data_IF_632613265777
#
_entry.id   IF_632613265777
#
_cell.length_a   1.000
_cell.length_b   1.000
_cell.length_c   1.000
_cell.angle_alpha   90.00
_cell.angle_beta   90.00
_cell.angle_gamma   90.00
#
_symmetry.space_group_name_H-M   'P 1'
#
loop_
_entity.id
_entity.type
_entity.pdbx_description
1 polymer ?
#
# COMPACT_ATOMS: atom_id res chain seq x y z
N UNK A 1 -15.37 -18.87 -0.48
CA UNK A 1 -16.15 -19.49 -1.48
C UNK A 1 -16.52 -18.92 -2.34
N UNK A 2 -16.78 -17.51 -1.78
CA UNK A 2 -17.40 -16.20 -2.73
C UNK A 2 -16.21 -15.73 -3.42
N UNK A 3 -15.16 -15.50 -3.34
CA UNK A 3 -14.10 -15.29 -4.03
C UNK A 3 -13.24 -16.04 -5.11
N UNK A 4 -13.56 -17.39 -4.88
CA UNK A 4 -13.34 -18.11 -6.40
C UNK A 4 -14.20 -18.36 -7.53
N UNK A 5 -15.66 -18.51 -6.81
CA UNK A 5 -16.35 -17.93 -8.50
C UNK A 5 -16.65 -16.64 -8.51
N UNK A 6 -15.96 -15.42 -8.16
CA UNK A 6 -15.88 -13.84 -9.12
C UNK A 6 -14.57 -14.21 -10.20
N UNK A 7 -13.39 -14.92 -9.75
CA UNK A 7 -12.18 -15.25 -10.17
C UNK A 7 -12.63 -15.94 -11.74
N UNK A 8 -13.72 -17.12 -11.44
CA UNK A 8 -13.94 -17.99 -12.58
C UNK A 8 -15.22 -17.12 -13.28
N UNK A 9 -16.13 -16.45 -12.98
CA UNK A 9 -16.36 -15.58 -13.72
C UNK A 9 -15.86 -14.68 -14.22
N UNK A 10 -15.05 -13.69 -13.87
CA UNK A 10 -14.11 -13.18 -14.72
C UNK A 10 -13.23 -13.42 -15.64
N UNK A 11 -12.85 -14.61 -15.75
CA UNK A 11 -11.87 -15.91 -16.44
C UNK A 11 -13.12 -16.75 -17.12
N UNK A 12 -14.09 -16.41 -17.51
CA UNK A 12 -14.97 -16.90 -18.41
C UNK A 12 -15.54 -15.57 -19.24
N UNK A 13 -15.65 -14.51 -19.00
CA UNK A 13 -15.75 -13.67 -19.38
C UNK A 13 -14.52 -12.60 -20.16
N UNK A 14 -13.62 -13.07 -19.79
CA UNK A 14 -12.05 -11.86 -20.47
C UNK A 14 -12.19 -12.48 -21.64
N UNK A 15 -12.20 -11.57 -22.50
CA UNK A 15 -11.60 -11.44 -23.98
C UNK A 15 -10.89 -11.75 -24.55
N UNK A 16 -9.92 -11.47 -23.78
CA UNK A 16 -8.56 -11.93 -24.40
C UNK A 16 -7.62 -12.80 -23.88
N UNK A 17 -8.23 -14.20 -23.73
CA UNK A 17 -7.91 -15.33 -23.03
C UNK A 17 -7.01 -15.90 -24.01
N UNK A 18 -6.21 -16.67 -24.49
CA UNK A 18 -5.51 -17.87 -25.23
C UNK A 18 -6.57 -18.96 -25.37
N UNK A 19 -6.44 -19.68 -26.57
CA UNK A 19 -7.07 -20.63 -27.18
C UNK A 19 -7.03 -21.28 -26.09
N UNK A 20 -8.13 -22.42 -25.80
CA UNK A 20 -8.19 -23.43 -24.12
C UNK A 20 -7.45 -24.49 -24.17
N UNK A 21 -7.16 -24.98 -25.18
CA UNK A 21 -6.16 -25.97 -25.29
C UNK A 21 -4.79 -25.68 -24.81
N UNK A 22 -4.46 -24.29 -25.38
CA UNK A 22 -2.78 -23.56 -24.98
C UNK A 22 -2.89 -23.28 -23.02
N UNK A 23 -4.16 -22.90 -22.51
CA UNK A 23 -4.46 -22.75 -21.49
C UNK A 23 -4.84 -23.70 -20.53
N UNK A 24 -4.94 -25.17 -21.06
CA UNK A 24 -4.55 -26.21 -20.44
C UNK A 24 -3.18 -26.61 -19.98
N UNK A 25 -2.78 -26.65 -21.32
CA UNK A 25 -1.22 -26.93 -21.25
C UNK A 25 -0.69 -26.22 -20.57
N UNK A 26 -0.72 -25.11 -20.62
CA UNK A 26 -0.04 -23.77 -20.20
C UNK A 26 -0.11 -23.98 -18.04
N UNK A 27 -1.31 -24.49 -17.54
CA UNK A 27 -2.05 -24.36 -16.40
C UNK A 27 -1.33 -25.38 -15.81
N UNK A 28 -1.49 -26.93 -16.53
CA UNK A 28 -0.63 -28.27 -16.30
C UNK A 28 0.84 -28.15 -16.08
N UNK A 29 1.29 -27.39 -17.13
CA UNK A 29 2.80 -27.02 -17.18
C UNK A 29 3.34 -26.48 -16.10
N UNK A 30 2.73 -25.29 -15.44
CA UNK A 30 2.71 -24.45 -14.52
C UNK A 30 2.65 -25.15 -12.93
N UNK A 31 1.47 -26.02 -13.11
CA UNK A 31 1.37 -26.65 -11.34
C UNK A 31 2.45 -27.51 -11.42
N UNK A 32 2.98 -28.30 -12.18
CA UNK A 32 3.90 -29.12 -12.42
C UNK A 32 5.29 -28.32 -11.86
N UNK A 33 5.66 -27.57 -13.06
CA UNK A 33 7.26 -26.72 -12.24
C UNK A 33 6.80 -26.16 -10.95
N UNK A 34 5.72 -26.16 -10.34
CA UNK A 34 5.42 -25.03 -9.43
C UNK A 34 5.02 -26.16 -7.59
N UNK A 35 4.70 -27.64 -8.75
CA UNK A 35 4.55 -28.40 -7.75
C UNK A 35 3.42 -27.75 -6.74
N UNK A 36 2.29 -27.48 -7.51
CA UNK A 36 1.06 -26.97 -6.58
C UNK A 36 -0.24 -26.75 -7.52
N UNK A 37 -1.44 -27.18 -7.25
CA UNK A 37 -2.23 -26.68 -7.73
C UNK A 37 -2.18 -25.56 -8.68
N UNK A 38 -2.67 -24.87 -9.68
CA UNK A 38 -2.30 -24.01 -10.60
C UNK A 38 -3.26 -22.84 -10.85
N UNK A 39 -3.57 -22.79 -9.47
CA UNK A 39 -4.93 -21.69 -8.92
C UNK A 39 -4.25 -20.24 -9.49
N UNK A 40 -3.04 -19.42 -8.70
CA UNK A 40 -2.70 -18.19 -9.47
C UNK A 40 -1.99 -18.18 -10.90
N UNK A 41 -2.04 -19.05 -11.62
CA UNK A 41 -2.07 -18.97 -13.23
C UNK A 41 -3.45 -18.70 -14.18
N UNK A 42 -4.53 -18.94 -13.01
CA UNK A 42 -5.90 -17.63 -12.82
C UNK A 42 -6.32 -16.83 -12.28
N UNK A 43 -5.71 -16.80 -11.32
CA UNK A 43 -5.66 -15.54 -10.23
C UNK A 43 -4.77 -14.28 -10.75
N UNK A 44 -3.78 -14.53 -11.69
CA UNK A 44 -2.98 -13.67 -12.24
C UNK A 44 -2.91 -13.62 -13.63
N UNK A 45 -3.93 -13.71 -13.93
CA UNK A 45 -4.60 -13.79 -15.58
C UNK A 45 -3.26 -14.22 -16.60
N UNK A 46 -2.41 -15.32 -16.20
CA UNK A 46 -1.73 -16.17 -16.98
C UNK A 46 -1.98 -16.42 -18.20
N UNK A 47 -3.42 -16.91 -18.43
CA UNK A 47 -4.43 -17.52 -19.38
C UNK A 47 -4.46 -16.36 -20.71
N UNK A 48 -4.19 -14.85 -20.19
CA UNK A 48 -4.57 -14.08 -21.01
C UNK A 48 -3.13 -13.41 -22.07
N UNK A 49 -3.68 -13.46 -23.64
CA UNK A 49 -2.58 -13.39 -24.43
C UNK A 49 -1.04 -12.09 -24.54
N UNK A 50 -1.09 -11.60 -24.14
CA UNK A 50 -0.34 -10.49 -23.81
C UNK A 50 0.73 -11.16 -23.09
N UNK A 51 0.91 -12.57 -21.79
CA UNK A 51 1.62 -13.05 -21.27
C UNK A 51 1.92 -14.08 -21.82
N UNK A 52 3.46 -13.93 -21.94
CA UNK A 52 4.06 -15.10 -22.98
C UNK A 52 5.05 -15.99 -21.66
N UNK A 53 5.69 -15.21 -20.73
CA UNK A 53 6.27 -15.73 -20.22
C UNK A 53 5.95 -16.45 -18.61
N UNK A 54 4.54 -16.95 -18.59
CA UNK A 54 3.61 -17.51 -17.55
C UNK A 54 4.83 -18.52 -16.52
N UNK A 55 5.44 -18.88 -16.69
CA UNK A 55 6.84 -20.00 -16.20
C UNK A 55 7.26 -18.80 -14.73
N UNK A 56 7.61 -17.76 -15.16
CA UNK A 56 8.62 -16.38 -14.03
C UNK A 56 7.52 -16.07 -12.99
N UNK A 57 6.42 -16.14 -13.02
CA UNK A 57 5.63 -15.72 -11.98
C UNK A 57 5.52 -16.49 -10.63
N UNK A 58 5.69 -15.89 -9.78
CA UNK A 58 5.60 -16.46 -8.26
C UNK A 58 4.08 -17.49 -7.80
N UNK A 59 4.46 -18.62 -7.68
CA UNK A 59 3.57 -19.41 -7.10
C UNK A 59 2.93 -18.87 -5.61
N UNK A 60 1.31 -19.88 -5.08
CA UNK A 60 1.46 -19.40 -4.03
C UNK A 60 2.27 -19.41 -2.96
N UNK A 61 2.12 -20.91 -3.00
CA UNK A 61 3.24 -21.20 -2.08
C UNK A 61 4.59 -20.73 -1.93
N UNK A 62 5.59 -20.17 -3.01
CA UNK A 62 6.73 -19.70 -3.08
C UNK A 62 6.43 -18.28 -2.46
N UNK A 63 4.93 -17.72 -2.94
CA UNK A 63 5.01 -16.12 -2.13
C UNK A 63 4.44 -16.41 -0.85
N UNK A 64 3.75 -17.60 -0.18
CA UNK A 64 3.52 -17.65 0.93
C UNK A 64 5.24 -18.18 1.95
N UNK A 65 6.39 -19.18 1.41
CA UNK A 65 7.59 -19.18 1.56
C UNK A 65 8.50 -18.11 1.37
N UNK A 66 8.16 -16.81 1.54
CA UNK A 66 8.92 -15.63 1.38
C UNK A 66 8.23 -15.09 2.54
N UNK A 67 7.18 -14.31 2.58
CA UNK A 67 6.56 -14.03 3.47
C UNK A 67 6.05 -14.31 4.72
N UNK A 68 6.12 -15.41 4.99
CA UNK A 68 5.73 -16.33 6.53
C UNK A 68 7.29 -16.66 6.58
N UNK A 69 8.35 -16.55 6.30
CA UNK A 69 9.27 -17.24 6.46
C UNK A 69 10.09 -16.75 7.62
N UNK A 70 10.63 -17.34 8.93
CA UNK A 70 11.03 -16.55 10.11
C UNK A 70 12.37 -15.93 9.77
N UNK A 71 12.83 -16.32 8.99
CA UNK A 71 14.22 -15.58 8.07
C UNK A 71 13.96 -14.37 7.37
N UNK A 72 12.99 -14.08 7.11
CA UNK A 72 12.34 -12.99 6.32
C UNK A 72 11.37 -12.39 7.56
N UNK A 73 10.51 -12.39 7.79
CA UNK A 73 9.73 -12.08 8.74
C UNK A 73 9.79 -12.09 10.39
N UNK A 74 10.36 -10.83 11.21
CA UNK A 74 10.24 -10.55 12.46
C UNK A 74 8.65 -10.36 12.75
N UNK A 75 8.16 -11.67 13.74
CA UNK A 75 7.11 -11.39 14.49
C UNK A 75 6.48 -9.69 15.44
N UNK A 76 7.84 -9.75 16.03
CA UNK A 76 7.59 -8.42 16.74
C UNK A 76 7.86 -7.21 15.77
N UNK A 77 8.65 -7.07 14.96
CA UNK A 77 8.83 -5.87 14.40
C UNK A 77 7.50 -5.63 12.96
N UNK A 78 7.00 -7.10 12.99
CA UNK A 78 5.20 -7.29 12.13
C UNK A 78 4.33 -6.29 12.98
N UNK A 79 4.41 -6.47 14.13
CA UNK A 79 3.59 -5.42 14.98
C UNK A 79 3.61 -4.53 15.32
N UNK A 80 4.90 -3.69 15.32
CA UNK A 80 5.49 -2.51 14.42
C UNK A 80 4.80 -1.81 13.37
N UNK A 81 4.99 -2.07 12.31
CA UNK A 81 4.53 -1.72 11.19
C UNK A 81 3.22 -2.07 10.90
N UNK A 82 2.61 -3.28 11.71
CA UNK A 82 1.23 -3.34 11.16
C UNK A 82 0.22 -2.40 12.25
N UNK A 83 0.55 -1.68 13.37
CA UNK A 83 -0.36 -0.67 14.32
C UNK A 83 0.87 0.66 14.06
N UNK A 84 -0.47 1.05 13.65
CA UNK A 84 -0.08 2.66 13.12
C UNK A 84 0.12 3.72 14.08
N UNK A 85 -0.14 3.73 15.62
CA UNK A 85 0.79 4.32 16.22
C UNK A 85 1.95 3.91 16.75
N UNK A 86 2.57 2.85 16.88
CA UNK A 86 3.66 2.18 17.37
C UNK A 86 4.80 2.14 15.98
N UNK A 87 4.13 2.47 14.67
CA UNK A 87 4.22 2.63 13.23
C UNK A 87 4.96 4.17 14.10
N UNK A 88 3.99 5.11 14.23
CA UNK A 88 4.31 6.59 14.03
C UNK A 88 5.19 7.03 15.08
N UNK A 89 5.14 6.47 15.93
CA UNK A 89 6.08 6.55 17.31
C UNK A 89 7.87 6.44 16.77
N UNK A 90 7.67 5.32 16.50
CA UNK A 90 8.86 4.59 15.99
C UNK A 90 9.65 5.58 15.07
N UNK A 91 8.83 5.50 13.86
CA UNK A 91 9.48 6.33 12.82
C UNK A 91 9.64 8.06 13.31
N UNK A 92 8.89 8.57 14.06
CA UNK A 92 9.75 9.50 14.28
C UNK A 92 10.52 9.52 15.28
N UNK A 93 10.51 8.69 16.49
CA UNK A 93 12.24 8.32 17.57
C UNK A 93 13.54 7.99 15.91
N UNK A 94 13.17 7.54 14.81
CA UNK A 94 14.07 7.18 13.90
C UNK A 94 14.39 8.24 13.23
N UNK A 95 14.06 9.45 13.05
CA UNK A 95 13.76 10.65 12.05
C UNK A 95 13.02 9.93 10.67
N UNK A 96 12.43 9.16 10.64
CA UNK A 96 11.73 9.07 9.38
C UNK A 96 11.10 9.90 8.91
N UNK A 97 11.10 10.42 7.65
CA UNK A 97 9.90 11.63 7.36
C UNK A 97 8.24 10.47 7.37
N UNK A 98 7.69 11.37 8.44
CA UNK A 98 6.10 10.50 7.94
C UNK A 98 5.02 11.58 8.14
N UNK A 99 4.05 11.21 7.97
CA UNK A 99 2.79 13.03 8.62
C UNK A 99 2.96 13.03 10.14
N UNK A 100 2.95 14.30 10.48
CA UNK A 100 3.29 15.03 11.94
C UNK A 100 1.63 14.08 12.68
N UNK A 101 2.52 13.79 13.61
CA UNK A 101 1.47 12.79 14.57
C UNK A 101 1.33 14.28 15.54
N UNK A 102 0.03 14.76 16.07
CA UNK A 102 -0.52 15.95 16.61
C UNK A 102 -0.94 15.14 17.80
N UNK A 103 -1.71 13.80 17.66
CA UNK A 103 -2.07 13.03 18.87
C UNK A 103 -2.38 12.24 18.87
N UNK A 104 -3.06 11.27 19.57
CA UNK A 104 -3.72 10.01 19.71
C UNK A 104 -5.15 9.90 20.51
N UNK A 105 -5.43 8.96 20.55
CA UNK A 105 -6.47 8.21 21.75
C UNK A 105 -6.45 6.98 21.78
N UNK A 106 -6.74 6.46 23.00
CA UNK A 106 -7.07 4.52 23.46
C UNK A 106 -8.66 4.99 24.08
N UNK A 107 -9.46 4.69 23.33
CA UNK A 107 -10.93 5.02 23.59
C UNK A 107 -11.20 6.19 24.01
N UNK A 108 -11.51 6.53 25.60
CA UNK A 108 -11.76 7.56 26.04
C UNK A 108 -10.44 8.39 27.10
N UNK A 109 -9.37 7.84 26.90
CA UNK A 109 -7.96 8.27 27.11
C UNK A 109 -7.42 9.12 25.79
N UNK A 110 -7.31 10.50 25.59
CA UNK A 110 -6.73 11.27 24.38
C UNK A 110 -5.64 11.72 24.88
N UNK A 111 -4.51 11.98 23.68
CA UNK A 111 -2.97 12.19 24.30
C UNK A 111 -2.69 13.18 23.13
N UNK A 112 -1.92 14.55 23.59
CA UNK A 112 -1.60 15.61 22.81
C UNK A 112 -0.66 16.12 23.09
N UNK A 113 0.62 16.83 22.51
CA UNK A 113 1.82 17.59 23.54
C UNK A 113 2.23 16.55 24.84
N UNK A 114 1.98 15.31 25.04
CA UNK A 114 3.50 14.94 25.78
C UNK A 114 1.79 14.75 27.16
N UNK A 115 0.71 15.45 27.16
CA UNK A 115 -0.40 14.98 28.19
C UNK A 115 -1.38 13.98 28.03
N UNK A 116 -2.13 13.84 29.03
CA UNK A 116 -3.41 12.55 28.56
C UNK A 116 -4.33 13.37 29.34
N UNK A 117 -5.59 13.52 28.20
CA UNK A 117 -6.93 14.22 28.28
C UNK A 117 -7.35 12.53 28.92
N UNK A 118 -8.66 13.05 30.17
CA UNK A 118 -9.68 12.02 30.52
C UNK A 118 -11.11 12.49 29.27
N UNK A 119 -11.41 12.14 28.29
CA UNK A 119 -12.85 12.66 27.45
C UNK A 119 -13.43 11.73 27.09
N UNK A 120 -14.61 11.95 27.87
CA UNK A 120 -16.09 11.15 28.40
C UNK A 120 -17.25 11.70 27.91
N UNK A 121 -17.24 13.28 27.13
CA UNK A 121 -18.55 13.45 26.00
C UNK A 121 -18.31 14.27 25.17
N UNK A 122 -19.06 14.34 24.19
CA UNK A 122 -18.85 15.32 22.71
C UNK A 122 -18.45 16.66 23.27
N UNK A 123 -18.77 17.08 24.61
CA UNK A 123 -18.42 18.88 24.55
C UNK A 123 -16.96 18.78 25.41
N UNK A 124 -16.41 17.59 25.45
CA UNK A 124 -14.92 17.27 26.25
C UNK A 124 -13.78 17.29 24.80
N UNK A 125 -14.61 16.37 24.01
CA UNK A 125 -13.83 16.32 22.68
C UNK A 125 -13.75 17.42 21.64
N UNK A 126 -14.77 18.15 21.56
CA UNK A 126 -14.62 19.64 21.16
C UNK A 126 -13.75 20.59 21.80
N UNK A 127 -13.84 20.51 22.94
CA UNK A 127 -12.43 21.00 23.97
C UNK A 127 -10.74 20.58 23.29
N UNK A 128 -11.13 19.77 23.52
CA UNK A 128 -9.85 18.31 23.47
C UNK A 128 -8.93 18.92 21.88
N UNK A 129 -9.95 18.75 21.13
CA UNK A 129 -9.57 18.65 19.65
C UNK A 129 -9.41 20.15 18.96
N UNK A 130 -10.29 21.57 19.82
CA UNK A 130 -10.02 22.20 19.41
C UNK A 130 -8.47 23.07 20.29
N UNK A 131 -8.10 22.42 21.13
CA UNK A 131 -6.66 22.67 21.91
C UNK A 131 -5.87 22.20 20.53
N UNK A 132 -6.05 20.73 20.27
CA UNK A 132 -4.84 20.53 19.32
C UNK A 132 -5.23 21.24 17.67
N UNK A 133 -6.39 21.63 17.59
CA UNK A 133 -6.19 22.35 15.86
C UNK A 133 -5.54 24.23 16.41
N UNK A 134 -5.24 24.88 17.83
CA UNK A 134 -5.36 25.83 17.98
C UNK A 134 -3.35 25.66 18.50
N UNK A 135 -2.89 24.67 18.82
CA UNK A 135 -1.68 24.94 19.80
C UNK A 135 -0.40 24.31 18.52
N UNK A 136 -1.10 23.98 17.56
CA UNK A 136 -0.40 23.08 16.07
C UNK A 136 -0.64 24.41 14.85
N UNK A 137 -1.70 25.21 14.82
CA UNK A 137 -2.06 25.84 13.73
C UNK A 137 -2.71 25.04 12.38
N UNK A 138 -3.49 24.66 12.90
CA UNK A 138 -3.77 23.48 11.90
C UNK A 138 -4.96 24.03 11.13
N UNK A 139 -5.19 23.68 9.97
CA UNK A 139 -6.94 24.21 9.34
C UNK A 139 -7.77 22.79 9.18
N UNK A 140 -6.61 21.71 8.91
CA UNK A 140 -7.09 20.09 8.78
C UNK A 140 -6.41 19.07 9.43
N UNK A 141 -7.38 18.16 10.11
CA UNK A 141 -6.82 16.76 10.76
C UNK A 141 -7.07 15.50 10.46
N UNK A 142 -6.00 14.95 9.72
CA UNK A 142 -6.54 13.49 9.42
C UNK A 142 -6.42 12.58 10.29
N UNK A 143 -7.46 12.09 10.78
CA UNK A 143 -7.65 10.42 11.37
C UNK A 143 -8.03 9.49 11.02
N UNK A 144 -7.05 8.68 11.44
CA UNK A 144 -6.53 7.01 10.81
C UNK A 144 -6.87 5.83 12.18
N UNK A 145 -7.82 5.31 12.22
CA UNK A 145 -8.12 4.00 13.03
C UNK A 145 -6.26 3.48 13.57
N UNK A 146 -5.91 3.34 14.67
CA UNK A 146 -4.76 2.33 14.84
C UNK A 146 -4.99 1.12 14.53
N UNK A 147 -5.75 0.39 14.03
CA UNK A 147 -5.89 -0.78 13.77
C UNK A 147 -6.85 -0.56 12.61
N UNK A 148 -6.59 -1.39 11.32
CA UNK A 148 -7.16 -1.93 9.97
C UNK A 148 -6.57 -1.32 8.52
N UNK A 149 -7.46 -1.54 7.72
CA UNK A 149 -6.62 -1.85 6.45
C UNK A 149 -7.38 -0.81 5.45
N UNK A 150 -6.84 -0.83 4.31
CA UNK A 150 -7.69 -0.27 3.38
C UNK A 150 -8.27 1.22 3.55
N UNK A 151 -7.70 1.78 4.39
CA UNK A 151 -8.32 3.29 4.78
C UNK A 151 -10.03 3.22 5.64
N UNK A 152 -10.72 2.56 5.72
CA UNK A 152 -11.89 2.07 6.72
C UNK A 152 -11.84 2.72 7.85
N UNK A 153 -12.70 3.78 8.31
CA UNK A 153 -12.32 4.75 9.35
C UNK A 153 -11.89 5.67 9.30
N UNK A 154 -11.28 6.15 8.11
CA UNK A 154 -10.08 7.20 8.23
C UNK A 154 -11.13 8.15 8.11
N UNK A 155 -10.59 9.15 8.66
CA UNK A 155 -11.72 10.87 8.20
C UNK A 155 -10.83 12.08 8.11
N UNK A 156 -10.98 12.95 7.52
CA UNK A 156 -10.70 14.57 7.74
C UNK A 156 -11.67 15.25 8.42
N UNK A 157 -11.17 16.02 9.11
CA UNK A 157 -11.89 16.76 10.33
C UNK A 157 -10.71 18.43 9.65
N UNK A 158 -12.49 19.43 9.57
CA UNK A 158 -11.63 20.69 9.30
C UNK A 158 -11.89 21.22 10.91
N UNK A 159 -11.36 22.48 10.58
CA UNK A 159 -11.53 23.52 12.10
C UNK A 159 -13.02 24.40 11.84
N UNK A 160 -12.75 24.76 10.80
CA UNK A 160 -14.44 25.02 9.64
C UNK A 160 -15.61 24.75 10.11
N UNK A 161 -15.62 23.55 10.24
CA UNK A 161 -16.48 22.43 10.42
C UNK A 161 -16.56 21.53 11.97
N UNK A 162 -15.92 21.69 12.26
CA UNK A 162 -15.13 20.72 14.08
C UNK A 162 -16.89 20.70 14.70
N UNK A 163 -17.19 21.81 14.74
CA UNK A 163 -18.24 21.91 16.33
C UNK A 163 -19.58 20.79 15.33
N UNK A 164 -19.75 20.94 14.06
CA UNK A 164 -21.24 20.68 13.35
C UNK A 164 -20.68 18.92 13.11
N UNK A 165 -19.35 18.83 13.43
CA UNK A 165 -18.69 17.28 13.38
C UNK A 165 -18.93 16.55 14.66
N UNK A 166 -18.24 17.42 15.70
CA UNK A 166 -18.42 16.72 16.94
C UNK A 166 -19.47 15.66 17.09
N UNK A 167 -20.66 15.95 16.78
CA UNK A 167 -22.17 15.09 17.16
C UNK A 167 -21.86 14.14 16.66
N UNK A 168 -20.98 14.13 15.08
CA UNK A 168 -21.23 12.58 14.56
C UNK A 168 -20.19 11.97 14.93
N UNK A 169 -19.19 12.18 15.55
CA UNK A 169 -17.25 11.49 15.86
C UNK A 169 -17.61 11.13 16.88
N UNK A 170 -17.81 12.08 18.04
CA UNK A 170 -18.15 11.12 19.19
C UNK A 170 -18.44 10.29 19.69
N UNK A 171 -19.28 9.50 19.15
CA UNK A 171 -19.57 8.03 19.53
C UNK A 171 -18.14 7.35 18.77
N UNK A 172 -17.81 7.24 17.74
CA UNK A 172 -16.73 6.47 17.04
C UNK A 172 -15.40 6.69 18.03
N UNK A 173 -14.78 7.95 18.11
CA UNK A 173 -13.94 8.25 18.74
C UNK A 173 -13.76 7.62 19.95
N UNK A 174 -14.36 8.64 20.80
CA UNK A 174 -14.87 7.92 22.19
C UNK A 174 -14.90 6.31 22.40
N UNK A 175 -15.00 5.82 21.47
CA UNK A 175 -15.34 4.40 21.73
C UNK A 175 -13.95 3.26 21.23
N UNK A 176 -13.24 4.44 20.11
CA UNK A 176 -12.30 3.50 19.24
C UNK A 176 -10.71 4.32 19.51
N UNK A 177 -10.07 3.79 18.88
CA UNK A 177 -8.32 4.03 18.96
C UNK A 177 -8.24 4.96 17.42
N UNK A 178 -7.84 5.73 17.94
CA UNK A 178 -7.66 6.71 16.53
C UNK A 178 -5.99 7.22 16.77
N UNK A 179 -5.21 7.64 15.81
CA UNK A 179 -3.96 8.60 15.37
C UNK A 179 -4.51 9.59 14.57
N UNK A 180 -3.81 10.93 15.34
CA UNK A 180 -4.28 11.83 14.39
C UNK A 180 -3.25 13.03 13.98
N UNK A 181 -2.54 13.06 12.54
CA UNK A 181 -1.63 13.19 11.56
C UNK A 181 -2.45 14.89 10.92
N UNK A 182 -0.95 15.27 10.50
CA UNK A 182 -1.25 16.35 9.35
C UNK A 182 -1.77 15.87 8.00
N UNK A 183 -2.96 16.59 7.23
CA UNK A 183 -3.22 16.28 6.14
C UNK A 183 -2.25 16.55 5.00
N UNK A 184 -1.67 15.21 4.43
CA UNK A 184 -0.80 15.83 3.48
C UNK A 184 -1.11 16.15 2.12
N UNK A 185 0.20 17.24 1.82
CA UNK A 185 -0.27 17.90 0.41
C UNK A 185 0.41 17.17 -0.73
N UNK A 186 -0.35 16.38 -0.99
CA UNK A 186 0.04 15.66 -2.73
C UNK A 186 0.95 16.97 -3.63
N UNK A 187 2.25 16.25 -4.37
CA UNK A 187 2.95 16.93 -4.98
C UNK A 187 2.53 17.23 -6.09
N UNK A 188 2.44 18.60 -6.99
CA UNK A 188 1.05 18.62 -8.00
C UNK A 188 1.34 18.44 -9.22
N UNK A 189 2.17 17.58 -9.77
CA UNK A 189 2.87 16.70 -11.00
C UNK A 189 1.64 15.01 -10.58
N UNK A 190 1.67 14.39 -9.12
CA UNK A 190 0.67 13.50 -9.04
C UNK A 190 -0.69 13.70 -9.01
N UNK A 191 -1.17 15.00 -8.93
CA UNK A 191 -2.39 15.57 -8.61
C UNK A 191 -3.01 15.92 -10.30
N UNK A 192 -1.92 15.86 -11.53
CA UNK A 192 -2.95 15.67 -12.89
C UNK A 192 -3.10 14.97 -13.21
N UNK A 193 -2.60 13.56 -12.63
CA UNK A 193 -3.09 12.02 -13.02
C UNK A 193 -4.55 12.13 -12.08
N UNK A 194 -4.11 12.33 -10.57
CA UNK A 194 -5.44 12.15 -9.77
C UNK A 194 -5.09 12.92 -8.34
N UNK A 195 -6.35 13.98 -7.92
CA UNK A 195 -6.07 15.06 -7.30
C UNK A 195 -7.25 14.63 -6.33
N UNK A 196 -7.85 13.32 -6.15
CA UNK A 196 -8.74 13.62 -5.10
C UNK A 196 -8.34 12.64 -4.01
N UNK A 197 -7.34 11.58 -4.30
CA UNK A 197 -7.03 10.97 -3.05
C UNK A 197 -5.40 11.37 -3.01
N UNK A 198 -5.15 10.72 -1.96
CA UNK A 198 -3.21 10.65 -1.69
C UNK A 198 -3.03 9.45 -2.45
N UNK A 199 -2.16 9.63 -3.47
CA UNK A 199 -1.77 8.20 -4.35
C UNK A 199 0.11 8.46 -4.09
N UNK A 200 0.10 7.01 -3.67
CA UNK A 200 1.35 6.42 -3.45
C UNK A 200 2.12 5.27 -4.20
N UNK A 201 3.25 5.48 -3.83
CA UNK A 201 4.37 4.19 -4.06
C UNK A 201 4.66 2.90 -3.30
N UNK A 202 4.03 2.13 -3.51
CA UNK A 202 4.47 0.98 -3.36
C UNK A 202 5.88 0.67 -3.33
N UNK A 203 6.37 0.76 -2.09
CA UNK A 203 8.33 0.59 -2.35
C UNK A 203 8.65 -0.83 -1.36
N UNK A 204 8.86 -2.09 -2.23
CA UNK A 204 8.77 -3.15 -1.47
C UNK A 204 10.87 -3.04 -1.52
N UNK A 205 10.96 -3.20 -0.27
CA UNK A 205 12.61 -3.30 -0.26
C UNK A 205 12.80 -4.44 0.83
N UNK A 206 14.08 -4.75 0.54
CA UNK A 206 14.63 -5.86 0.97
C UNK A 206 15.96 -5.82 1.65
N UNK A 207 15.85 -6.13 3.01
CA UNK A 207 17.75 -6.74 3.83
C UNK A 207 18.14 -8.03 3.39
N UNK A 208 19.17 -8.13 2.34
CA UNK A 208 20.05 -9.14 2.37
C UNK A 208 20.53 -9.63 3.80
N UNK A 209 21.64 -10.57 3.51
CA UNK A 209 22.32 -11.38 5.30
C UNK A 209 23.12 -10.08 5.06
N UNK A 210 23.48 -9.47 4.68
CA UNK A 210 24.88 -8.73 5.12
C UNK A 210 24.10 -7.51 5.63
N UNK A 211 22.39 -7.41 5.72
CA UNK A 211 22.20 -6.28 6.66
C UNK A 211 21.97 -4.84 5.16
N UNK A 212 22.44 -5.38 3.69
CA UNK A 212 22.28 -4.36 2.88
C UNK A 212 20.75 -4.00 2.25
N UNK A 213 20.32 -2.62 2.14
CA UNK A 213 18.93 -2.48 1.71
C UNK A 213 19.31 -2.60 0.36
N UNK A 214 18.00 -3.12 -0.42
CA UNK A 214 17.73 -3.12 -1.59
C UNK A 214 16.32 -3.36 -1.81
N UNK A 215 16.18 -1.95 -3.03
CA UNK A 215 14.61 -2.33 -3.78
C UNK A 215 14.45 -3.28 -4.54
N UNK A 216 13.09 -3.72 -4.21
CA UNK A 216 12.94 -5.13 -5.22
C UNK A 216 11.64 -4.48 -6.33
N UNK A 217 11.01 -3.75 -5.84
CA UNK A 217 10.24 -3.10 -6.50
C UNK A 217 9.10 -1.57 -5.93
N UNK A 218 8.81 -1.07 -7.18
CA UNK A 218 8.11 0.29 -6.92
C UNK A 218 6.82 0.18 -7.82
N UNK A 219 5.44 0.21 -7.18
CA UNK A 219 4.40 0.42 -8.03
C UNK A 219 4.02 1.34 -7.20
N UNK A 220 3.51 2.26 -8.00
CA UNK A 220 2.43 3.63 -8.40
C UNK A 220 0.76 3.23 -8.08
N UNK A 221 0.35 3.55 -7.01
CA UNK A 221 -1.32 3.42 -6.61
C UNK A 221 -2.19 4.30 -7.21
N UNK A 222 -2.93 4.56 -8.07
CA UNK A 222 -3.94 5.40 -8.03
C UNK A 222 -5.65 5.18 -7.47
N UNK A 223 -6.29 6.02 -7.07
CA UNK A 223 -7.52 6.60 -6.56
C UNK A 223 -8.13 6.03 -8.33
N UNK A 224 -9.57 6.39 -8.12
CA UNK A 224 -10.39 6.08 -9.11
C UNK A 224 -11.78 7.20 -8.42
N UNK A 225 -12.84 7.70 -9.71
CA UNK A 225 -13.70 8.52 -9.09
C UNK A 225 -13.86 9.76 -7.93
N UNK A 226 -14.56 9.43 -6.85
CA UNK A 226 -14.57 10.13 -5.84
C UNK A 226 -13.76 9.31 -4.71
N UNK A 227 -13.16 8.09 -4.99
CA UNK A 227 -12.36 7.59 -3.47
C UNK A 227 -11.36 8.43 -3.49
N UNK A 228 -11.10 8.46 -2.19
CA UNK A 228 -10.18 9.24 -1.37
C UNK A 228 -8.57 8.64 -1.13
N UNK A 229 -8.87 7.28 -1.16
CA UNK A 229 -7.86 6.39 -0.76
C UNK A 229 -7.41 5.66 -2.53
N UNK A 230 -6.21 5.54 -2.67
CA UNK A 230 -5.82 4.73 -3.62
C UNK A 230 -5.68 2.72 -3.45
N UNK A 231 -6.02 2.41 -2.45
CA UNK A 231 -5.74 0.94 -2.22
C UNK A 231 -6.78 0.45 -3.54
N UNK A 232 -6.08 -0.76 -4.30
CA UNK A 232 -6.63 -1.69 -4.44
C UNK A 232 -7.97 -2.35 -4.52
N UNK A 233 -7.83 -2.59 -3.04
CA UNK A 233 -9.31 -3.11 -2.40
C UNK A 233 -10.65 -2.26 -2.55
N UNK A 234 -10.31 -1.29 -2.19
CA UNK A 234 -11.48 0.00 -2.38
C UNK A 234 -11.77 0.40 -3.98
N UNK A 235 -10.94 -0.16 -5.17
CA UNK A 235 -11.75 0.30 -6.45
C UNK A 235 -10.15 0.83 -7.25
N UNK A 236 -9.30 1.53 -6.16
CA UNK A 236 -8.09 2.13 -7.31
C UNK A 236 -7.23 0.69 -8.06
N UNK A 237 -6.19 1.30 -8.66
CA UNK A 237 -5.20 0.75 -9.43
C UNK A 237 -3.36 0.15 -9.51
N UNK A 238 -2.63 -0.09 -9.73
CA UNK A 238 -1.49 -0.02 -9.29
C UNK A 238 -0.66 -0.09 -11.01
N UNK A 239 0.59 0.47 -11.34
CA UNK A 239 1.18 0.41 -12.83
C UNK A 239 2.66 0.49 -11.62
N UNK A 240 3.52 -0.24 -12.52
CA UNK A 240 4.75 -0.46 -12.54
C UNK A 240 5.86 1.28 -12.49
N UNK A 241 6.41 0.92 -11.95
CA UNK A 241 7.55 2.32 -11.94
C UNK A 241 9.00 1.80 -12.52
N UNK A 242 9.58 2.08 -13.39
CA UNK A 242 10.40 1.85 -14.18
C UNK A 242 11.61 2.73 -13.11
N UNK A 243 12.42 2.34 -12.52
CA UNK A 243 13.48 3.27 -11.44
C UNK A 243 14.56 3.77 -12.29
N UNK A 244 15.12 3.40 -13.67
CA UNK A 244 16.07 3.88 -14.09
C UNK A 244 15.78 5.06 -14.68
N UNK A 245 14.31 4.93 -15.39
CA UNK A 245 14.02 6.24 -16.12
C UNK A 245 13.08 7.30 -15.23
N UNK A 246 12.64 6.82 -14.25
CA UNK A 246 11.46 7.51 -13.36
C UNK A 246 10.16 7.72 -13.42
N UNK A 247 9.75 6.65 -14.90
CA UNK A 247 8.88 6.76 -15.09
C UNK A 247 7.44 5.67 -14.78
N UNK A 248 6.33 5.86 -15.33
CA UNK A 248 5.59 4.60 -15.00
C UNK A 248 5.59 4.29 -16.14
N UNK A 249 5.29 2.46 -16.24
CA UNK A 249 6.08 1.70 -17.02
C UNK A 249 4.69 0.55 -17.39
N UNK A 250 3.85 0.43 -18.78
CA UNK A 250 3.09 -0.47 -19.00
C UNK A 250 1.96 0.24 -19.13
N UNK A 251 1.20 -0.29 -17.89
CA UNK A 251 -0.43 -0.23 -17.96
C UNK A 251 -0.47 -0.90 -16.50
N UNK A 252 -1.78 0.40 -15.87
CA UNK A 252 -2.48 0.32 -14.88
C UNK A 252 -3.35 -0.75 -14.31
N UNK A 253 -3.12 -1.38 -13.43
CA UNK A 253 -3.72 -3.02 -13.05
C UNK A 253 -4.93 -3.01 -12.27
N UNK A 254 -6.42 -3.15 -12.31
CA UNK A 254 -7.16 -3.22 -10.81
C UNK A 254 -7.19 -4.48 -10.68
N UNK A 255 -7.52 -4.47 -9.15
CA UNK A 255 -7.98 -6.37 -8.85
C UNK A 255 -8.82 -7.25 -9.52
N UNK A 256 -8.46 -8.35 -9.51
CA UNK A 256 -9.67 -8.99 -10.38
C UNK A 256 -10.94 -8.89 -9.37
N UNK A 257 -11.00 -9.00 -8.20
CA UNK A 257 -12.10 -8.94 -7.14
C UNK A 257 -13.01 -7.13 -7.12
N UNK A 258 -12.15 -6.64 -8.40
CA UNK A 258 -12.77 -5.08 -8.52
C UNK A 258 -12.94 -4.94 -10.35
N UNK A 259 -12.82 -6.49 -10.79
CA UNK A 259 -12.95 -6.64 -12.07
C UNK A 259 -11.78 -6.78 -12.81
N UNK A 260 -10.75 -5.92 -12.36
CA UNK A 260 -9.64 -6.62 -13.35
C UNK A 260 -9.42 -5.75 -14.68
N UNK A 261 -9.83 -4.86 -14.19
CA UNK A 261 -9.15 -3.58 -15.89
C UNK A 261 -8.53 -3.33 -15.65
N UNK A 262 -7.76 -3.13 -17.13
CA UNK A 262 -6.24 -2.51 -17.54
C UNK A 262 -6.85 -1.42 -18.11
N UNK A 263 -5.79 -0.07 -17.84
CA UNK A 263 -5.66 1.05 -17.90
C UNK A 263 -4.68 1.41 -18.68
N UNK A 264 -4.83 1.92 -19.75
CA UNK A 264 -3.30 2.78 -20.52
C UNK A 264 -3.52 4.60 -20.20
N UNK A 265 -5.06 4.98 -19.74
CA UNK A 265 -5.07 6.21 -19.29
C UNK A 265 -5.91 5.69 -17.88
N UNK A 266 -5.74 6.93 -16.82
CA UNK A 266 -6.34 7.19 -16.13
C UNK A 266 -7.74 7.41 -16.01
N UNK A 267 -8.75 6.93 -15.66
CA UNK A 267 -10.05 6.87 -15.86
C UNK A 267 -10.91 8.29 -15.50
N UNK A 268 -10.57 8.99 -14.78
CA UNK A 268 -11.23 10.19 -14.39
C UNK A 268 -10.44 11.62 -15.58
N UNK A 269 -9.04 11.41 -15.01
CA UNK A 269 -7.93 12.94 -15.82
C UNK A 269 -7.85 12.41 -17.48
N UNK A 270 -7.79 11.33 -18.05
CA UNK A 270 -7.76 11.05 -19.21
C UNK A 270 -5.92 10.81 -19.94
N UNK A 271 -5.08 11.05 -18.47
CA UNK A 271 -3.58 11.14 -18.65
C UNK A 271 -3.06 10.00 -18.78
N UNK A 272 -2.58 9.94 -19.92
CA UNK A 272 -1.86 8.83 -20.76
C UNK A 272 -0.58 8.15 -19.40
N UNK A 273 -0.52 6.88 -18.62
CA UNK A 273 0.09 6.43 -18.03
C UNK A 273 1.40 6.17 -18.26
N UNK A 274 1.72 5.34 -19.10
CA UNK A 274 2.97 4.73 -20.21
C UNK A 274 3.61 6.13 -20.28
N UNK A 275 5.06 5.76 -19.80
CA UNK A 275 6.32 6.72 -19.46
C UNK A 275 5.42 8.63 -19.04
N UNK A 276 4.93 7.92 -18.26
CA UNK A 276 4.53 9.24 -17.15
C UNK A 276 5.77 9.29 -16.39
N UNK A 277 6.20 10.98 -16.14
CA UNK A 277 7.27 10.88 -15.49
C UNK A 277 6.90 11.18 -13.65
N UNK A 278 7.61 10.76 -13.14
CA UNK A 278 6.98 10.74 -11.44
C UNK A 278 8.66 11.45 -10.86
N UNK A 279 7.79 12.52 -9.92
CA UNK A 279 8.97 13.23 -9.28
C UNK A 279 9.54 12.67 -8.15
N UNK A 280 10.69 13.09 -7.56
CA UNK A 280 11.29 12.95 -6.24
C UNK A 280 11.54 10.74 -6.35
N UNK A 281 11.81 10.21 -7.31
CA UNK A 281 11.49 8.78 -7.06
C UNK A 281 13.23 8.68 -6.76
N UNK A 282 14.78 9.06 -7.14
CA UNK A 282 15.26 9.42 -6.63
C UNK A 282 15.30 9.08 -4.71
N UNK A 283 14.89 10.54 -4.69
CA UNK A 283 14.79 10.70 -2.96
C UNK A 283 13.40 9.32 -1.96
N UNK A 284 12.71 8.78 -2.98
CA UNK A 284 11.70 7.79 -2.65
C UNK A 284 12.77 6.96 -2.70
N UNK A 285 13.65 6.00 -3.02
CA UNK A 285 14.30 4.88 -2.96
C UNK A 285 15.44 5.01 -1.79
N UNK A 286 15.50 6.49 -1.72
CA UNK A 286 16.58 6.61 -0.46
C UNK A 286 15.77 6.47 0.84
N UNK A 287 14.78 7.09 1.08
CA UNK A 287 13.53 6.85 1.83
C UNK A 287 13.27 5.73 2.23
N UNK A 288 13.28 5.01 1.39
CA UNK A 288 12.85 3.69 1.58
C UNK A 288 13.81 2.64 2.08
N UNK A 289 15.32 2.92 1.50
CA UNK A 289 16.21 1.83 1.43
C UNK A 289 16.93 2.73 3.23
N UNK A 290 16.59 4.00 3.52
CA UNK A 290 17.16 4.14 4.95
C UNK A 290 16.18 3.59 6.00
N UNK A 291 15.04 3.68 5.70
CA UNK A 291 13.83 2.80 6.79
C UNK A 291 13.74 1.64 6.42
N UNK A 292 14.40 1.04 5.49
CA UNK A 292 14.68 -0.61 5.61
C UNK A 292 15.72 -1.07 7.12
N UNK A 293 16.77 -0.04 6.66
CA UNK A 293 17.78 0.00 7.98
C UNK A 293 17.34 -0.04 9.43
N UNK A 294 16.24 0.65 9.52
CA UNK A 294 15.42 1.12 11.35
C UNK A 294 14.82 -0.16 11.78
N UNK A 295 14.55 -1.05 10.76
CA UNK A 295 13.50 -1.73 11.41
C UNK A 295 13.86 -3.24 11.08
N UNK A 296 14.24 -3.92 11.99
CA UNK A 296 14.88 -5.53 11.92
C UNK A 296 14.17 -6.87 11.49
N UNK A 297 13.47 -6.40 10.19
CA UNK A 297 12.71 -7.44 9.50
C UNK A 297 13.41 -7.12 8.16
N UNK A 298 12.81 -8.01 7.26
CA UNK A 298 13.89 -8.39 6.17
C UNK A 298 13.28 -7.92 4.67
N UNK A 299 12.25 -7.50 4.94
CA UNK A 299 10.90 -7.26 3.42
C UNK A 299 9.98 -6.59 4.32
N UNK A 300 9.87 -5.38 3.87
CA UNK A 300 9.03 -4.18 3.98
C UNK A 300 8.18 -3.74 2.75
N UNK A 301 7.21 -3.82 2.92
CA UNK A 301 6.28 -2.92 1.99
C UNK A 301 5.80 -1.51 2.11
N UNK A 302 6.79 -0.32 1.87
CA UNK A 302 6.35 1.09 2.22
C UNK A 302 5.18 1.60 1.64
N UNK A 303 4.59 2.14 2.05
CA UNK A 303 3.49 3.43 1.42
C UNK A 303 4.01 4.50 1.38
N UNK A 304 4.96 5.26 0.02
CA UNK A 304 5.31 6.52 0.34
C UNK A 304 3.96 7.62 -0.51
N UNK A 305 3.78 8.45 0.12
CA UNK A 305 3.39 9.80 -0.37
C UNK A 305 4.66 10.88 -0.98
N UNK A 306 4.01 11.45 -2.53
CA UNK A 306 5.08 12.09 -2.60
C UNK A 306 4.53 13.73 -2.34
N UNK A 307 5.00 14.34 -1.27
CA UNK A 307 4.17 15.70 -0.94
C UNK A 307 4.98 17.05 -1.84
N UNK A 308 4.48 17.97 -1.08
CA UNK A 308 5.10 18.94 -1.71
C UNK A 308 6.20 19.40 -1.14
N UNK A 309 6.65 18.97 0.24
CA UNK A 309 8.28 19.07 0.56
C UNK A 309 9.13 18.19 0.70
N UNK A 310 8.84 16.75 0.06
CA UNK A 310 9.47 15.75 -0.30
C UNK A 310 8.57 14.42 -0.17
N UNK A 311 9.29 13.08 -0.10
CA UNK A 311 8.52 12.18 0.10
C UNK A 311 8.05 11.58 1.55
N UNK A 312 7.13 11.18 1.86
CA UNK A 312 7.31 10.68 3.46
C UNK A 312 6.32 9.48 3.33
N UNK A 313 6.80 8.70 4.32
CA UNK A 313 5.78 7.47 4.88
C UNK A 313 4.73 7.35 5.40
N UNK A 314 3.70 6.62 4.65
CA UNK A 314 2.40 7.43 5.38
C UNK A 314 2.08 5.22 6.11
N UNK A 315 2.83 4.54 5.86
CA UNK A 315 2.45 3.26 6.55
C UNK A 315 3.80 1.80 5.92
N UNK A 316 4.09 1.33 6.40
CA UNK A 316 4.92 -0.11 6.50
C UNK A 316 4.25 -1.39 6.37
N UNK A 317 4.45 -2.34 5.35
CA UNK A 317 3.95 -3.44 5.45
C UNK A 317 4.34 -4.54 5.63
N UNK A 318 4.27 -5.58 6.75
CA UNK A 318 4.93 -6.73 6.69
C UNK A 318 4.24 -7.47 5.30
N UNK A 319 3.31 -7.47 5.36
CA UNK A 319 2.83 -8.11 3.97
C UNK A 319 3.23 -7.08 2.56
N UNK A 320 4.11 -7.31 1.81
CA UNK A 320 4.27 -6.28 1.14
C UNK A 320 3.46 -6.04 -0.18
N UNK A 321 2.71 -7.41 -0.08
CA UNK A 321 1.53 -7.65 -1.36
C UNK A 321 2.57 -7.83 -2.68
N UNK A 322 3.65 -8.47 -2.49
CA UNK A 322 4.81 -8.93 -3.90
C UNK A 322 4.31 -9.21 -4.92
N UNK A 323 2.70 -10.18 -4.70
CA UNK A 323 2.01 -10.71 -5.91
C UNK A 323 1.11 -9.30 -7.11
N UNK A 324 1.17 -8.03 -6.57
CA UNK A 324 1.28 -7.02 -7.83
C UNK A 324 1.83 -6.39 -8.11
N UNK A 325 2.85 -6.86 -7.38
CA UNK A 325 4.89 -6.29 -8.53
C UNK A 325 4.88 -7.68 -9.28
N UNK A 326 4.98 -8.45 -8.92
CA UNK A 326 5.18 -9.93 -9.50
C UNK A 326 4.46 -9.54 -11.00
N UNK A 327 2.93 -9.42 -10.75
CA UNK A 327 2.69 -9.31 -12.14
C UNK A 327 2.58 -8.28 -12.91
N UNK A 328 2.95 -6.78 -12.46
CA UNK A 328 3.01 -5.44 -12.79
C UNK A 328 4.86 -5.41 -13.90
N UNK A 329 5.70 -6.39 -13.29
CA UNK A 329 7.31 -6.33 -13.58
C UNK A 329 7.58 -7.73 -14.44
N UNK A 330 6.23 -8.47 -14.60
CA UNK A 330 5.98 -9.22 -15.68
C UNK A 330 6.52 -10.75 -14.94
N UNK A 331 6.70 -11.31 -14.07
CA UNK A 331 7.52 -11.82 -13.15
C UNK A 331 8.39 -12.10 -12.66
N UNK A 332 8.38 -12.33 -11.32
CA UNK A 332 9.13 -12.34 -10.18
C UNK A 332 10.25 -13.31 -10.16
N UNK A 333 10.03 -14.52 -10.55
CA UNK A 333 11.27 -15.48 -10.42
C UNK A 333 12.09 -15.23 -11.38
N UNK A 334 12.20 -14.80 -12.11
CA UNK A 334 13.39 -14.08 -13.37
C UNK A 334 14.28 -12.79 -12.47
N UNK A 335 13.84 -12.11 -11.40
CA UNK A 335 14.50 -11.38 -11.05
C UNK A 335 15.70 -11.80 -9.96
N UNK A 336 16.92 -10.94 -9.64
CA UNK A 336 17.77 -11.24 -9.15
C UNK A 336 17.76 -11.23 -7.99
N UNK A 337 16.91 -10.56 -7.00
CA UNK A 337 16.69 -10.57 -5.98
C UNK A 337 15.62 -11.57 -5.16
N UNK A 338 15.00 -11.66 -5.86
CA UNK A 338 14.01 -12.67 -5.44
C UNK A 338 14.42 -14.34 -6.20
N UNK A 339 15.19 -14.02 -6.79
CA UNK A 339 15.97 -15.63 -7.22
C UNK A 339 16.77 -15.79 -5.57
N UNK A 340 17.31 -14.73 -5.14
CA UNK A 340 17.97 -15.34 -4.05
C UNK A 340 17.40 -15.26 -2.67
N UNK A 341 16.10 -14.48 -2.66
CA UNK A 341 15.15 -15.22 -1.15
C UNK A 341 14.63 -16.13 -1.72
N UNK A 342 14.20 -16.16 -2.50
CA UNK A 342 13.55 -18.00 -2.80
C UNK A 342 14.46 -18.86 -2.17
N UNK A 343 16.08 -18.64 -2.77
CA UNK A 343 16.59 -19.65 -2.57
C UNK A 343 17.39 -19.62 -1.20
N UNK A 344 16.99 -18.58 -0.30
CA UNK A 344 17.33 -18.45 1.54
C UNK A 344 16.07 -19.47 2.20
N UNK A 345 15.15 -19.00 1.96
CA UNK A 345 13.81 -19.65 2.35
C UNK A 345 13.41 -20.59 2.24
N UNK A 346 14.09 -21.15 0.93
CA UNK A 346 13.87 -23.09 0.52
C UNK A 346 14.98 -23.83 1.44
N UNK A 347 16.17 -23.44 1.58
CA UNK A 347 17.08 -23.97 2.81
C UNK A 347 16.73 -23.65 4.01
#
# INVERSE_FOLDING_TARGET
>A
MVSRLLHLKHFLKDPDKKPILRIAKEAMTYGFIKKEFPTDYFRKFLYRKEIVNYKSYLSLGEFYKIIDSPKILDPDMASILENKLSFALFAQKQGIPIPKLFGFNIKRHFFSNEKEYQVTSPKELLVFLTAVFEDNNLESLFLKPISGIGGQGCMLINKLNLQDRIQLLSETLLNSNYIFQEKIVQHSTINKIHSKSINTIRANTYLDTNGQPHLISALMRFGCGDLVTDNEGSGGFYIAVDLDSERLKGVGRQSIVKGGTVFTHHPDSGVQLDGFELPLINEVIALAKNAATKIPTRIIGWDIALSVEGPLIIEGNSNPSLNMADIAYGGYCDHPLVKQILSEVTK
#
